data_IF_936526703020
#
_entry.id   IF_936526703020
#
_cell.length_a   1.000
_cell.length_b   1.000
_cell.length_c   1.000
_cell.angle_alpha   90.00
_cell.angle_beta   90.00
_cell.angle_gamma   90.00
#
_symmetry.space_group_name_H-M   'P 1'
#
loop_
_entity.id
_entity.type
_entity.pdbx_description
1 polymer ?
#
# COMPACT_ATOMS: atom_id res chain seq x y z
N UNK A 1 20.87 3.79 15.95
CA UNK A 1 21.97 2.67 16.07
C UNK A 1 23.34 3.94 15.51
N UNK A 2 22.94 4.91 13.74
CA UNK A 2 23.32 5.27 13.39
C UNK A 2 24.85 6.32 14.18
N UNK A 3 23.40 7.49 15.17
CA UNK A 3 24.51 8.64 15.48
C UNK A 3 24.87 7.91 16.78
N UNK A 4 24.72 6.71 17.59
CA UNK A 4 25.60 5.66 18.40
C UNK A 4 26.82 5.62 17.69
N UNK A 5 27.01 5.10 16.63
CA UNK A 5 27.97 4.66 15.55
C UNK A 5 29.21 5.64 15.36
N UNK A 6 28.14 6.76 15.03
CA UNK A 6 28.99 8.38 14.87
C UNK A 6 30.19 8.82 16.46
N UNK A 7 29.12 8.54 17.28
CA UNK A 7 29.76 8.70 18.68
C UNK A 7 30.70 7.81 19.15
N UNK A 8 30.56 6.98 18.58
CA UNK A 8 31.80 5.72 18.74
C UNK A 8 33.06 5.95 17.75
N UNK A 9 32.71 6.18 17.10
CA UNK A 9 34.20 6.75 15.80
C UNK A 9 34.74 7.61 16.74
N UNK A 10 34.26 8.88 17.38
CA UNK A 10 35.29 9.83 18.47
C UNK A 10 35.97 9.28 19.61
N UNK A 11 35.29 8.16 20.11
CA UNK A 11 36.05 7.49 21.31
C UNK A 11 36.45 5.84 20.92
N UNK A 12 37.27 5.99 19.74
CA UNK A 12 37.86 4.79 19.29
C UNK A 12 39.68 5.07 20.16
N UNK A 13 39.93 4.27 21.24
CA UNK A 13 41.01 4.59 21.43
C UNK A 13 41.67 2.84 21.41
N UNK A 14 41.05 1.93 21.55
CA UNK A 14 41.97 0.72 21.99
C UNK A 14 41.60 -0.10 20.71
N UNK A 15 42.44 -1.00 20.05
CA UNK A 15 42.53 -1.74 18.94
C UNK A 15 40.94 -2.60 19.31
N UNK A 16 40.59 -2.70 20.09
CA UNK A 16 39.01 -3.88 20.19
C UNK A 16 37.84 -2.99 19.84
N UNK A 17 37.95 -1.87 20.18
CA UNK A 17 37.14 -0.39 19.98
C UNK A 17 36.81 -0.46 18.22
N UNK A 18 37.87 -0.22 17.69
CA UNK A 18 38.34 -0.21 16.47
C UNK A 18 37.36 -1.43 15.84
N UNK A 19 38.34 -2.88 15.75
CA UNK A 19 37.01 -3.99 15.77
C UNK A 19 35.50 -3.80 15.88
N UNK A 20 35.26 -3.26 16.80
CA UNK A 20 33.71 -3.66 17.25
C UNK A 20 32.90 -2.84 16.16
N UNK A 21 33.56 -1.52 16.10
CA UNK A 21 33.33 -0.35 15.32
C UNK A 21 32.68 -0.73 13.94
N UNK A 22 33.54 -1.54 13.39
CA UNK A 22 33.91 -2.45 12.10
C UNK A 22 32.88 -3.28 12.03
N UNK A 23 32.09 -4.35 12.80
CA UNK A 23 31.58 -4.70 12.77
C UNK A 23 30.31 -4.69 13.25
N UNK A 24 29.62 -3.46 13.92
CA UNK A 24 28.50 -2.70 13.92
C UNK A 24 28.04 -1.58 12.62
N UNK A 25 29.64 -1.47 11.76
CA UNK A 25 29.44 -1.02 10.52
C UNK A 25 29.07 -1.98 9.35
N UNK A 26 29.59 -3.04 9.72
CA UNK A 26 29.35 -3.95 8.72
C UNK A 26 27.55 -4.41 8.46
N UNK A 27 27.30 -4.57 9.54
CA UNK A 27 26.16 -4.93 10.33
C UNK A 27 24.86 -3.83 9.81
N UNK A 28 25.45 -2.60 9.83
CA UNK A 28 24.60 -1.52 9.13
C UNK A 28 24.64 -1.79 7.94
N UNK A 29 25.53 -1.80 7.27
CA UNK A 29 25.58 -1.86 5.73
C UNK A 29 24.92 -2.73 5.16
N UNK A 30 24.40 -4.22 5.68
CA UNK A 30 23.65 -5.22 5.42
C UNK A 30 22.17 -4.64 6.03
N UNK A 31 22.13 -4.15 6.66
CA UNK A 31 20.69 -3.58 7.11
C UNK A 31 20.01 -2.54 6.24
N UNK A 32 21.40 -2.02 5.23
CA UNK A 32 21.28 -0.88 4.18
C UNK A 32 20.80 -1.07 3.21
N UNK A 33 21.29 -2.98 2.63
CA UNK A 33 21.34 -3.31 0.98
C UNK A 33 19.62 -4.09 1.91
N UNK A 34 18.95 -4.46 3.04
CA UNK A 34 18.10 -5.30 2.70
C UNK A 34 16.74 -3.77 2.59
N UNK A 35 17.09 -2.90 3.25
CA UNK A 35 16.00 -1.77 3.35
C UNK A 35 15.89 -1.31 2.05
N UNK A 36 16.58 -0.93 1.35
CA UNK A 36 16.17 -0.02 0.37
C UNK A 36 16.41 -0.93 -1.48
N UNK A 37 15.95 -1.21 -2.11
CA UNK A 37 15.93 -1.96 -3.70
C UNK A 37 16.28 -0.83 -4.34
N UNK A 38 16.60 0.38 -4.61
CA UNK A 38 17.10 1.24 -5.20
C UNK A 38 18.58 0.51 -5.85
N UNK A 39 18.89 0.91 -7.31
CA UNK A 39 19.57 0.65 -7.85
C UNK A 39 21.13 1.71 -7.06
N UNK A 40 21.14 3.13 -7.48
CA UNK A 40 21.66 4.25 -6.54
C UNK A 40 22.08 3.85 -5.08
N UNK A 41 21.31 2.91 -4.32
CA UNK A 41 21.70 2.51 -3.18
C UNK A 41 22.34 1.58 -2.91
N UNK A 42 22.69 0.94 -3.68
CA UNK A 42 23.37 -0.24 -4.06
C UNK A 42 24.68 0.60 -4.03
N UNK A 43 25.25 0.99 -5.30
CA UNK A 43 26.31 1.37 -5.67
C UNK A 43 27.03 2.48 -4.29
N UNK A 44 26.01 3.26 -3.58
CA UNK A 44 26.12 3.72 -2.33
C UNK A 44 27.14 2.95 -1.26
N UNK A 45 25.76 2.33 -1.39
CA UNK A 45 26.40 0.94 0.32
C UNK A 45 27.56 0.10 -0.35
N UNK A 46 27.52 -0.69 -0.93
CA UNK A 46 28.72 -1.02 -2.28
C UNK A 46 30.28 0.20 -1.62
N UNK A 47 30.28 1.34 -2.23
CA UNK A 47 31.27 2.03 -1.81
C UNK A 47 31.17 2.19 -0.68
N UNK A 48 30.80 2.37 0.21
CA UNK A 48 30.63 2.97 1.59
C UNK A 48 31.58 1.24 2.56
N UNK A 49 30.90 0.25 1.90
CA UNK A 49 32.02 -1.23 2.50
C UNK A 49 33.35 -1.15 1.47
N UNK A 50 33.60 -1.30 0.73
CA UNK A 50 34.83 -0.32 0.32
C UNK A 50 35.74 0.28 0.84
N UNK A 51 35.11 0.94 1.39
CA UNK A 51 35.86 2.33 2.41
C UNK A 51 36.06 2.18 3.48
N UNK A 52 35.50 0.98 4.19
CA UNK A 52 35.72 0.06 5.45
C UNK A 52 36.19 -0.56 5.37
N UNK A 53 36.54 -1.74 4.47
CA UNK A 53 37.59 -2.40 3.83
C UNK A 53 39.28 -1.75 3.98
N UNK A 54 39.11 -1.43 3.11
CA UNK A 54 39.97 0.08 2.70
C UNK A 54 40.46 0.34 4.15
N UNK A 55 40.00 1.00 4.87
CA UNK A 55 40.38 1.47 6.54
C UNK A 55 41.00 0.49 6.87
N UNK A 56 39.87 -0.87 7.28
CA UNK A 56 40.73 -2.35 7.66
C UNK A 56 42.10 -2.23 7.26
N UNK A 57 42.20 -2.64 5.91
CA UNK A 57 43.42 -2.82 5.47
C UNK A 57 44.77 -2.02 5.96
N UNK A 58 44.46 -0.75 5.72
CA UNK A 58 45.84 0.26 6.33
C UNK A 58 45.50 0.12 7.87
N UNK A 59 44.74 -0.28 8.57
CA UNK A 59 45.29 -0.27 9.75
C UNK A 59 45.75 -1.56 10.37
N UNK A 60 46.05 -2.56 9.43
CA UNK A 60 46.97 -3.75 9.75
C UNK A 60 48.13 -4.15 8.68
N UNK A 61 47.80 -3.35 7.54
CA UNK A 61 48.99 -3.29 7.04
C UNK A 61 50.35 -2.25 7.52
N UNK A 62 50.72 -2.62 8.13
CA UNK A 62 51.35 -1.13 9.33
C UNK A 62 52.59 -1.36 7.81
N UNK A 63 53.23 -0.48 7.13
CA UNK A 63 54.05 -0.21 6.19
C UNK A 63 53.85 -0.45 4.54
N UNK A 64 52.71 -0.98 4.58
CA UNK A 64 51.78 -1.58 3.08
C UNK A 64 51.88 -0.25 2.16
N UNK A 65 52.39 0.15 1.43
CA UNK A 65 52.04 0.87 0.52
C UNK A 65 50.75 1.25 -0.16
N UNK A 66 49.83 2.32 0.08
CA UNK A 66 48.48 2.59 0.26
C UNK A 66 47.98 1.86 -1.14
N UNK A 67 48.90 2.33 -2.45
CA UNK A 67 48.41 1.41 -3.84
C UNK A 67 48.33 -0.05 -3.98
N UNK A 68 49.03 -0.94 -2.85
CA UNK A 68 48.91 -2.37 -2.65
C UNK A 68 47.68 -2.77 -2.34
N UNK A 69 47.17 -2.13 -0.91
CA UNK A 69 45.41 -1.96 -0.13
C UNK A 69 44.82 -1.77 -1.05
N UNK A 70 44.74 -0.49 -2.20
CA UNK A 70 43.53 -0.32 -3.07
C UNK A 70 43.56 -1.83 -3.84
N UNK A 71 44.41 -1.76 -4.40
CA UNK A 71 44.32 -2.88 -5.24
C UNK A 71 43.58 -4.06 -4.75
N UNK A 72 44.37 -4.32 -3.38
CA UNK A 72 43.82 -5.96 -2.67
C UNK A 72 42.33 -5.46 -2.31
N UNK A 73 42.06 -4.30 -1.87
CA UNK A 73 40.36 -4.42 -1.63
C UNK A 73 39.78 -4.52 -2.95
N UNK A 74 40.32 -3.72 -4.17
CA UNK A 74 39.71 -3.81 -5.88
C UNK A 74 39.40 -5.34 -6.14
N UNK A 75 40.48 -6.51 -5.85
CA UNK A 75 40.52 -7.81 -6.05
C UNK A 75 39.76 -8.75 -5.02
N UNK A 76 39.33 -8.29 -3.98
CA UNK A 76 38.45 -8.57 -3.12
C UNK A 76 36.93 -8.70 -3.60
N UNK A 77 36.49 -7.07 -3.81
CA UNK A 77 35.21 -7.01 -4.75
C UNK A 77 35.02 -7.62 -5.48
N UNK A 78 35.86 -7.73 -6.34
CA UNK A 78 35.53 -8.39 -7.43
C UNK A 78 35.59 -9.66 -7.75
N UNK A 79 36.61 -10.50 -6.95
CA UNK A 79 36.17 -11.74 -6.80
C UNK A 79 34.93 -11.94 -5.66
N UNK A 80 34.44 -11.44 -5.02
CA UNK A 80 32.92 -11.54 -4.50
C UNK A 80 31.81 -11.34 -5.37
N UNK A 81 32.27 -10.54 -6.09
CA UNK A 81 31.08 -10.30 -7.19
C UNK A 81 30.52 -11.11 -7.83
N UNK A 82 31.01 -12.17 -8.44
CA UNK A 82 30.43 -13.74 -9.22
C UNK A 82 29.28 -14.16 -8.62
N UNK A 83 29.97 -14.35 -6.72
CA UNK A 83 29.61 -14.91 -6.00
C UNK A 83 28.37 -14.38 -5.06
N UNK A 84 28.69 -13.10 -5.14
CA UNK A 84 27.17 -12.14 -4.70
C UNK A 84 26.10 -11.80 -6.25
N UNK A 85 26.21 -11.87 -7.40
CA UNK A 85 25.62 -12.32 -7.98
C UNK A 85 24.88 -13.43 -8.35
N UNK A 86 25.22 -14.74 -8.06
CA UNK A 86 24.59 -15.95 -8.40
C UNK A 86 24.28 -15.94 -7.20
N UNK A 87 24.36 -15.62 -6.20
CA UNK A 87 23.32 -15.45 -4.16
C UNK A 87 22.14 -14.89 -5.00
N UNK A 88 22.35 -13.33 -5.66
CA UNK A 88 21.41 -12.67 -5.88
C UNK A 88 19.99 -13.50 -7.05
N UNK A 89 20.82 -14.33 -8.05
CA UNK A 89 20.18 -15.00 -9.20
C UNK A 89 18.87 -16.32 -8.44
N UNK A 90 19.75 -16.76 -7.50
CA UNK A 90 19.72 -18.24 -6.71
C UNK A 90 18.57 -17.83 -5.60
N UNK A 91 18.44 -16.41 -4.49
CA UNK A 91 17.89 -16.33 -3.63
C UNK A 91 16.78 -15.63 -4.03
N UNK A 92 15.57 -16.58 -4.41
CA UNK A 92 14.56 -15.94 -4.18
C UNK A 92 13.96 -14.69 -3.81
N UNK A 93 13.78 -13.42 -4.08
CA UNK A 93 13.52 -12.15 -3.81
C UNK A 93 12.34 -12.60 -2.43
N UNK A 94 12.63 -12.89 -0.92
CA UNK A 94 11.79 -13.41 -0.08
C UNK A 94 11.39 -11.73 0.35
N UNK A 95 10.00 -12.07 0.82
CA UNK A 95 9.56 -10.59 1.39
C UNK A 95 10.34 -10.46 2.27
N UNK A 96 10.36 -8.84 2.89
CA UNK A 96 11.52 -9.00 4.34
C UNK A 96 10.65 -9.81 5.09
N UNK A 97 11.37 -10.88 6.05
CA UNK A 97 10.74 -11.65 7.47
C UNK A 97 10.44 -10.82 8.43
N UNK A 98 10.52 -9.32 8.20
CA UNK A 98 9.82 -8.45 9.46
C UNK A 98 8.78 -7.40 9.02
N UNK A 99 8.77 -8.02 7.47
CA UNK A 99 6.75 -7.64 6.96
C UNK A 99 6.45 -8.40 8.08
N UNK A 100 5.68 -8.05 8.95
CA UNK A 100 4.82 -9.11 9.60
C UNK A 100 3.77 -10.09 8.69
N UNK A 101 3.90 -11.09 8.55
CA UNK A 101 2.95 -12.38 7.57
C UNK A 101 1.58 -11.30 8.10
N UNK A 102 1.52 -10.71 6.93
CA UNK A 102 -0.19 -9.90 6.40
C UNK A 102 -0.11 -11.34 6.50
N UNK A 103 -1.26 -11.97 7.40
CA UNK A 103 -1.52 -13.29 7.27
C UNK A 103 -2.56 -13.22 6.20
N UNK A 104 -2.15 -14.33 4.87
CA UNK A 104 -2.82 -14.59 4.02
C UNK A 104 -4.26 -15.25 4.06
N UNK A 105 -4.47 -15.51 5.11
CA UNK A 105 -5.32 -15.17 6.59
C UNK A 105 -6.15 -14.15 6.59
N UNK A 106 -5.68 -12.78 6.69
CA UNK A 106 -6.29 -11.69 6.85
C UNK A 106 -6.96 -10.84 5.62
N UNK A 107 -6.82 -11.24 4.28
CA UNK A 107 -7.32 -10.30 3.04
C UNK A 107 -8.91 -10.79 3.52
N UNK A 108 -9.38 -9.76 4.66
CA UNK A 108 -10.30 -9.79 4.54
C UNK A 108 -11.16 -8.51 3.75
N UNK A 109 -10.72 -8.75 2.36
CA UNK A 109 -10.42 -7.76 1.37
C UNK A 109 -11.04 -8.97 0.21
N UNK A 110 -12.01 -7.71 -0.47
CA UNK A 110 -12.32 -7.66 -1.59
C UNK A 110 -11.39 -7.84 -2.65
N UNK A 111 -10.53 -8.57 -3.29
CA UNK A 111 -9.84 -8.15 -4.66
C UNK A 111 -10.23 -7.54 -5.67
N UNK A 112 -9.36 -6.92 -6.57
CA UNK A 112 -10.19 -6.27 -7.97
C UNK A 112 -10.44 -6.80 -8.54
N UNK A 113 -10.63 -8.19 -8.25
CA UNK A 113 -11.27 -9.43 -9.30
C UNK A 113 -12.20 -10.10 -8.14
N UNK A 114 -12.95 -10.69 -8.30
CA UNK A 114 -14.03 -11.79 -7.96
C UNK A 114 -14.31 -12.82 -8.83
N UNK A 115 -13.71 -13.47 -7.77
CA UNK A 115 -14.20 -15.17 -8.49
C UNK A 115 -15.43 -15.89 -7.80
N UNK A 116 -15.88 -17.20 -8.27
CA UNK A 116 -17.03 -17.85 -7.36
C UNK A 116 -16.51 -18.48 -6.06
N UNK A 117 -15.06 -18.90 -6.35
CA UNK A 117 -14.53 -19.41 -5.66
C UNK A 117 -13.68 -18.21 -4.25
N UNK A 118 -13.52 -17.63 -4.29
CA UNK A 118 -13.06 -16.12 -3.69
C UNK A 118 -14.03 -15.55 -2.80
N UNK A 119 -15.51 -15.78 -3.36
CA UNK A 119 -16.70 -15.17 -2.58
C UNK A 119 -16.76 -16.43 -1.47
N UNK A 120 -16.78 -17.72 -1.73
CA UNK A 120 -17.13 -18.70 -0.69
C UNK A 120 -15.95 -19.15 0.56
N UNK A 121 -14.75 -18.71 0.18
CA UNK A 121 -14.15 -18.35 1.18
C UNK A 121 -13.89 -17.19 1.94
N UNK A 122 -14.04 -15.87 1.07
CA UNK A 122 -14.71 -15.21 1.83
C UNK A 122 -16.09 -15.00 3.17
N UNK A 123 -16.81 -15.72 2.50
CA UNK A 123 -18.19 -15.85 3.27
C UNK A 123 -18.01 -16.92 4.73
N UNK A 124 -16.85 -17.36 4.96
CA UNK A 124 -16.64 -18.33 5.70
C UNK A 124 -15.52 -17.47 6.94
N UNK A 125 -15.34 -16.65 6.25
CA UNK A 125 -14.55 -15.63 7.29
C UNK A 125 -15.21 -14.83 8.35
N UNK A 126 -15.00 -14.80 9.74
CA UNK A 126 -15.43 -14.51 11.18
C UNK A 126 -14.54 -12.98 11.07
N UNK A 127 -13.51 -13.18 10.65
CA UNK A 127 -12.74 -11.28 10.94
C UNK A 127 -13.66 -10.44 10.58
N UNK A 128 -13.80 -9.07 11.73
CA UNK A 128 -13.98 -8.27 11.90
C UNK A 128 -13.31 -7.55 10.45
N UNK A 129 -14.00 -6.57 9.35
CA UNK A 129 -13.98 -6.03 7.92
C UNK A 129 -13.80 -4.45 8.51
N UNK A 130 -14.77 -3.92 9.16
CA UNK A 130 -15.17 -2.42 9.34
C UNK A 130 -16.13 -2.08 10.62
N UNK A 131 -16.18 -1.62 11.33
CA UNK A 131 -17.24 -0.98 12.29
C UNK A 131 -17.66 0.75 12.13
N UNK A 132 -18.88 1.10 11.86
CA UNK A 132 -19.99 2.17 11.69
C UNK A 132 -19.95 2.42 13.02
N UNK A 133 -19.80 3.50 13.54
CA UNK A 133 -20.60 4.22 14.78
C UNK A 133 -21.39 6.06 14.12
N UNK A 134 -22.39 6.03 14.70
CA UNK A 134 -23.61 6.78 14.69
C UNK A 134 -23.48 7.62 16.07
N UNK A 135 -23.60 9.13 15.61
CA UNK A 135 -23.49 10.19 16.52
C UNK A 135 -24.52 10.02 17.89
N UNK A 136 -25.83 9.08 17.26
CA UNK A 136 -26.80 8.75 18.20
C UNK A 136 -27.77 7.51 17.72
N UNK A 137 -27.92 6.63 18.12
CA UNK A 137 -28.66 5.27 17.83
C UNK A 137 -30.05 5.52 17.18
N UNK A 138 -30.82 6.69 17.24
CA UNK A 138 -31.93 6.93 16.44
C UNK A 138 -31.90 7.18 15.15
N UNK A 139 -29.83 7.60 14.68
CA UNK A 139 -29.26 8.04 13.43
C UNK A 139 -29.02 6.70 12.52
N UNK A 140 -28.87 5.43 13.38
CA UNK A 140 -28.61 4.50 13.03
C UNK A 140 -29.98 3.79 11.76
N UNK A 141 -29.72 3.83 10.36
CA UNK A 141 -30.37 3.26 9.59
C UNK A 141 -31.23 1.84 9.56
N UNK A 142 -32.48 1.13 9.55
CA UNK A 142 -32.92 -0.20 9.40
C UNK A 142 -31.79 -1.03 8.98
N UNK A 143 -32.17 -1.93 9.66
CA UNK A 143 -31.47 -2.87 8.61
C UNK A 143 -31.65 -3.80 7.40
N UNK A 144 -32.91 -2.56 6.92
CA UNK A 144 -33.39 -3.75 5.47
C UNK A 144 -32.83 -2.28 4.32
N UNK A 145 -32.17 -0.84 5.28
CA UNK A 145 -31.28 0.03 4.15
C UNK A 145 -30.28 0.21 4.40
N UNK A 146 -29.96 -0.67 5.36
CA UNK A 146 -28.35 -0.75 5.19
C UNK A 146 -27.53 -1.24 3.90
N UNK A 147 -27.21 -0.99 3.29
CA UNK A 147 -26.77 -1.33 1.76
C UNK A 147 -25.21 -0.96 1.92
N UNK A 148 -24.36 -1.84 2.33
CA UNK A 148 -22.72 -1.24 2.14
C UNK A 148 -22.44 -1.54 1.06
N UNK A 149 -21.37 -0.53 0.21
CA UNK A 149 -20.89 -0.56 -1.28
C UNK A 149 -19.46 -0.22 -1.31
N UNK A 150 -18.83 -1.18 -1.29
CA UNK A 150 -17.44 -1.15 -1.24
C UNK A 150 -17.03 -1.12 -3.13
N UNK A 151 -17.49 -1.71 -3.54
CA UNK A 151 -16.69 -1.93 -5.32
C UNK A 151 -18.06 -2.30 -6.39
N UNK A 152 -17.79 -1.79 -7.05
CA UNK A 152 -18.70 -2.38 -8.54
C UNK A 152 -17.75 -3.25 -9.75
N UNK A 153 -18.04 -4.21 -10.04
CA UNK A 153 -18.01 -4.99 -11.66
C UNK A 153 -18.72 -4.99 -12.41
N UNK A 154 -18.23 -5.10 -13.18
CA UNK A 154 -18.91 -4.47 -14.56
C UNK A 154 -18.62 -5.54 -15.80
N UNK A 155 -17.41 -6.06 -15.49
CA UNK A 155 -16.97 -6.81 -17.02
C UNK A 155 -16.78 -7.97 -16.05
N UNK A 156 -17.26 -9.29 -16.85
CA UNK A 156 -17.38 -11.10 -16.94
C UNK A 156 -16.45 -11.33 -17.85
N UNK A 157 -15.11 -12.19 -17.65
CA UNK A 157 -14.60 -12.70 -18.93
C UNK A 157 -15.13 -14.31 -18.87
N UNK A 158 -16.21 -14.42 -18.16
CA UNK A 158 -16.68 -16.27 -18.42
C UNK A 158 -16.54 -16.63 -17.05
N UNK A 159 -15.54 -16.49 -16.04
CA UNK A 159 -15.36 -16.80 -14.92
C UNK A 159 -15.04 -15.73 -13.55
N UNK A 160 -14.38 -14.68 -14.14
CA UNK A 160 -13.99 -13.60 -13.21
C UNK A 160 -14.60 -11.80 -13.43
N UNK A 161 -15.32 -11.88 -12.26
CA UNK A 161 -15.47 -10.45 -12.21
C UNK A 161 -14.98 -9.42 -12.05
N UNK A 162 -14.15 -8.27 -12.68
CA UNK A 162 -13.38 -7.00 -13.00
C UNK A 162 -13.82 -5.80 -13.03
N UNK A 163 -12.92 -4.83 -13.24
CA UNK A 163 -13.51 -3.70 -13.10
C UNK A 163 -13.27 -3.34 -14.59
N UNK A 164 -14.19 -2.68 -16.01
CA UNK A 164 -13.55 -2.78 -17.38
C UNK A 164 -12.36 -2.08 -17.23
N UNK A 165 -11.20 -1.93 -18.46
CA UNK A 165 -10.53 -1.09 -18.90
C UNK A 165 -10.89 0.34 -19.39
N UNK A 166 -12.45 0.37 -20.07
CA UNK A 166 -12.89 1.28 -20.30
C UNK A 166 -13.31 2.44 -19.34
N UNK A 167 -13.88 1.45 -18.43
CA UNK A 167 -14.30 2.27 -17.27
C UNK A 167 -12.81 2.94 -15.79
N UNK A 168 -11.62 2.35 -16.17
CA UNK A 168 -11.32 2.80 -15.51
C UNK A 168 -10.31 4.14 -16.56
N UNK A 169 -10.16 4.04 -17.96
CA UNK A 169 -9.76 4.79 -19.07
C UNK A 169 -11.21 6.60 -18.47
N UNK A 170 -12.44 6.04 -19.09
CA UNK A 170 -13.64 7.40 -18.61
C UNK A 170 -13.32 7.64 -17.61
N UNK A 171 -12.88 7.36 -16.32
CA UNK A 171 -12.91 8.08 -15.02
C UNK A 171 -11.79 8.67 -15.04
N UNK A 172 -10.44 8.43 -15.29
CA UNK A 172 -8.93 9.23 -15.53
C UNK A 172 -9.18 10.31 -16.34
N UNK A 173 -10.17 10.51 -17.82
CA UNK A 173 -10.79 11.32 -18.36
C UNK A 173 -11.57 12.72 -17.55
N UNK A 174 -12.37 11.75 -16.83
CA UNK A 174 -13.39 12.49 -16.53
C UNK A 174 -12.63 13.47 -15.12
N UNK A 175 -12.01 12.75 -14.65
CA UNK A 175 -10.97 13.38 -13.19
C UNK A 175 -10.17 14.32 -13.76
N UNK A 176 -9.48 14.23 -14.82
CA UNK A 176 -8.24 15.20 -15.41
C UNK A 176 -9.53 16.42 -16.09
N UNK A 177 -10.71 16.28 -16.25
CA UNK A 177 -11.44 17.39 -16.89
C UNK A 177 -11.78 18.34 -15.67
N UNK A 178 -11.76 17.97 -14.62
CA UNK A 178 -12.23 18.40 -13.11
C UNK A 178 -13.70 17.97 -12.99
N UNK A 179 -14.12 16.80 -13.55
CA UNK A 179 -16.16 16.81 -13.72
C UNK A 179 -15.90 16.06 -12.21
N UNK A 180 -17.15 16.95 -11.57
CA UNK A 180 -17.18 16.29 -10.01
C UNK A 180 -18.12 15.29 -10.33
N UNK A 181 -18.05 14.11 -9.10
CA UNK A 181 -18.29 12.71 -9.35
C UNK A 181 -19.86 13.34 -8.76
N UNK A 182 -20.90 12.01 -8.79
CA UNK A 182 -22.23 12.30 -8.16
C UNK A 182 -22.49 12.38 -6.91
N UNK A 183 -21.32 11.54 -6.46
CA UNK A 183 -21.59 11.82 -4.16
C UNK A 183 -21.08 13.33 -4.17
N UNK A 184 -20.07 13.63 -4.52
CA UNK A 184 -18.74 14.87 -4.41
C UNK A 184 -20.07 16.54 -4.70
N UNK A 185 -20.77 16.33 -5.95
CA UNK A 185 -22.68 16.80 -6.08
C UNK A 185 -23.45 16.80 -5.14
N UNK A 186 -23.62 15.48 -4.86
CA UNK A 186 -24.32 15.12 -3.14
C UNK A 186 -23.90 15.60 -2.03
N UNK A 187 -22.81 15.54 -1.96
CA UNK A 187 -22.20 16.46 -0.43
C UNK A 187 -22.13 17.64 -0.13
N UNK A 188 -22.10 18.31 -1.24
CA UNK A 188 -22.34 19.90 -2.07
C UNK A 188 -23.69 21.02 -1.42
N UNK A 189 -24.58 19.69 -1.84
CA UNK A 189 -25.98 19.99 -1.69
C UNK A 189 -26.12 20.28 0.00
N UNK A 190 -26.90 21.52 0.22
CA UNK A 190 -27.50 21.80 1.69
C UNK A 190 -28.59 20.56 2.33
N UNK A 191 -27.95 19.24 3.16
CA UNK A 191 -28.40 18.48 3.52
C UNK A 191 -28.66 18.58 4.65
N UNK A 192 -29.84 19.01 5.27
CA UNK A 192 -29.73 18.92 7.24
C UNK A 192 -30.13 17.46 6.99
N UNK A 193 -30.60 16.32 6.26
CA UNK A 193 -30.72 15.18 6.64
C UNK A 193 -30.03 14.32 5.94
N UNK A 194 -28.74 14.45 6.35
CA UNK A 194 -27.53 13.74 6.24
C UNK A 194 -27.24 13.66 7.20
N UNK A 195 -26.95 12.15 7.60
CA UNK A 195 -26.31 11.65 8.73
C UNK A 195 -25.26 11.28 8.54
N UNK A 196 -24.34 11.96 9.65
CA UNK A 196 -22.75 11.97 9.78
C UNK A 196 -22.23 10.35 10.52
N UNK A 197 -21.74 9.50 10.29
CA UNK A 197 -20.56 8.38 10.56
C UNK A 197 -19.19 8.01 10.61
N UNK A 198 -18.88 7.47 11.55
CA UNK A 198 -17.39 7.57 11.63
C UNK A 198 -17.20 5.80 11.19
N UNK A 199 -16.67 5.60 10.15
CA UNK A 199 -16.39 4.30 9.18
C UNK A 199 -14.89 3.83 9.57
N UNK A 200 -14.43 3.25 10.72
CA UNK A 200 -13.29 2.38 11.24
C UNK A 200 -12.91 0.95 10.04
N UNK A 201 -12.39 1.20 9.21
CA UNK A 201 -12.02 0.19 8.74
C UNK A 201 -10.79 -0.70 8.94
N UNK A 202 -10.97 -1.75 9.26
CA UNK A 202 -9.42 -2.83 9.26
C UNK A 202 -8.77 -3.10 8.08
N UNK A 203 -7.56 -3.58 8.49
CA UNK A 203 -6.33 -3.01 7.83
C UNK A 203 -6.98 -4.26 6.47
N UNK A 204 -6.68 -3.46 4.97
CA UNK A 204 -6.44 -5.04 4.12
C UNK A 204 -6.17 -4.59 3.13
N UNK A 205 -5.27 -3.74 3.02
CA UNK A 205 -3.74 -3.39 2.46
C UNK A 205 -4.90 -2.70 0.80
N UNK A 206 -5.53 -2.78 0.66
CA UNK A 206 -6.77 -1.72 -0.15
C UNK A 206 -7.05 -0.82 0.05
N UNK A 207 -7.71 0.30 -1.02
CA UNK A 207 -8.25 1.04 -1.22
C UNK A 207 -9.42 1.45 -0.80
N UNK A 208 -10.68 0.89 -1.21
CA UNK A 208 -12.02 0.78 -0.72
C UNK A 208 -12.47 0.98 0.92
N UNK A 209 -13.84 1.46 0.75
CA UNK A 209 -14.36 1.59 1.82
C UNK A 209 -15.49 1.06 1.57
N UNK A 210 -16.14 0.60 2.89
CA UNK A 210 -17.59 -0.38 3.17
C UNK A 210 -18.48 1.02 3.26
N UNK A 211 -19.02 2.06 2.29
CA UNK A 211 -19.75 3.21 2.38
C UNK A 211 -21.34 2.68 2.92
N UNK A 212 -21.91 3.03 3.74
CA UNK A 212 -23.57 2.91 3.06
C UNK A 212 -23.89 3.88 2.38
N UNK A 213 -24.55 3.13 1.11
CA UNK A 213 -24.81 4.00 0.03
C UNK A 213 -26.62 4.66 -0.15
N UNK A 214 -26.42 5.92 -0.44
CA UNK A 214 -25.21 6.55 -1.01
C UNK A 214 -25.03 7.57 0.23
N UNK A 215 -23.21 7.47 0.03
CA UNK A 215 -22.44 8.00 1.16
C UNK A 215 -21.25 8.90 0.47
N UNK A 216 -21.14 10.25 1.43
CA UNK A 216 -20.21 11.62 1.16
C UNK A 216 -18.86 11.55 1.88
N UNK A 217 -17.71 11.61 1.37
CA UNK A 217 -16.92 11.99 2.69
C UNK A 217 -17.25 13.47 3.29
N UNK A 218 -17.21 13.58 4.89
CA UNK A 218 -17.66 14.31 5.68
C UNK A 218 -16.53 15.86 5.66
N UNK A 219 -16.70 16.97 4.92
CA UNK A 219 -15.64 17.76 4.66
C UNK A 219 -15.71 18.71 5.90
N UNK A 220 -16.51 18.85 7.20
CA UNK A 220 -16.16 19.37 8.03
C UNK A 220 -15.27 18.35 8.88
N UNK A 221 -15.30 17.05 8.85
CA UNK A 221 -14.16 16.34 9.64
C UNK A 221 -12.76 16.60 9.13
N UNK A 222 -12.15 17.08 8.45
CA UNK A 222 -10.72 16.68 7.45
C UNK A 222 -10.46 15.28 6.77
N UNK A 223 -11.97 15.40 6.66
CA UNK A 223 -11.64 13.66 5.92
C UNK A 223 -11.04 13.86 4.25
N UNK A 224 -9.92 14.40 3.96
CA UNK A 224 -9.29 14.80 2.97
C UNK A 224 -8.31 13.14 2.52
N UNK A 225 -8.75 12.25 2.98
CA UNK A 225 -8.51 11.33 2.62
C UNK A 225 -9.34 10.10 2.21
N UNK A 226 -10.08 10.70 1.22
CA UNK A 226 -11.26 9.84 0.51
C UNK A 226 -11.64 10.62 -0.27
N UNK A 227 -11.64 9.79 -1.76
CA UNK A 227 -12.30 10.08 -3.05
C UNK A 227 -13.21 9.58 -3.17
N UNK A 228 -14.25 10.52 -3.77
CA UNK A 228 -15.54 9.42 -4.58
C UNK A 228 -15.17 9.28 -5.96
N UNK A 229 -15.39 7.98 -6.15
CA UNK A 229 -15.82 7.63 -7.79
C UNK A 229 -17.21 7.55 -8.41
N UNK A 230 -16.96 7.78 -9.97
CA UNK A 230 -18.02 8.06 -10.68
C UNK A 230 -19.25 6.70 -10.90
N UNK A 231 -18.98 5.33 -9.88
CA UNK A 231 -19.58 4.29 -10.13
C UNK A 231 -20.03 4.30 -8.40
N UNK A 232 -20.59 5.82 -7.74
CA UNK A 232 -21.02 5.92 -6.24
C UNK A 232 -20.02 4.90 -5.00
N UNK A 233 -18.76 4.77 -5.23
CA UNK A 233 -18.09 3.69 -4.34
C UNK A 233 -16.58 5.09 -4.22
N UNK A 234 -16.34 4.65 -2.32
CA UNK A 234 -15.53 5.97 -1.98
C UNK A 234 -14.42 5.14 -1.73
N UNK A 235 -13.02 5.63 -1.85
CA UNK A 235 -11.82 5.01 -2.18
C UNK A 235 -11.12 5.83 -0.91
N UNK A 236 -10.05 5.47 0.20
CA UNK A 236 -8.79 6.12 0.15
C UNK A 236 -8.04 6.95 -0.61
N UNK A 237 -7.16 7.55 -0.50
CA UNK A 237 -6.11 8.18 -1.54
C UNK A 237 -4.56 6.97 -1.38
N UNK A 238 -4.78 5.73 -0.26
CA UNK A 238 -3.95 5.32 0.10
C UNK A 238 -4.79 3.92 0.79
N UNK A 239 -3.65 2.63 0.79
CA UNK A 239 -3.81 1.61 0.61
C UNK A 239 -3.32 1.51 2.63
N UNK A 240 -5.06 0.77 2.96
CA UNK A 240 -5.21 1.09 4.72
C UNK A 240 -4.54 -0.20 5.08
N UNK A 241 -3.16 0.12 5.73
CA UNK A 241 -2.42 -0.98 5.73
C UNK A 241 -2.36 -1.03 7.42
N UNK A 242 -3.12 0.07 8.62
CA UNK A 242 -3.32 -0.18 9.65
C UNK A 242 -4.59 0.27 9.93
N UNK A 243 -5.42 0.43 10.90
CA UNK A 243 -6.66 0.65 11.05
C UNK A 243 -7.09 1.45 11.47
N UNK A 244 -8.10 2.74 10.50
CA UNK A 244 -7.95 3.77 10.13
C UNK A 244 -9.42 3.91 10.02
N UNK A 245 -9.86 4.97 10.73
CA UNK A 245 -11.09 5.90 10.90
C UNK A 245 -11.49 7.14 9.76
N UNK A 246 -11.85 7.09 8.94
CA UNK A 246 -13.31 8.01 7.76
C UNK A 246 -14.35 8.24 8.67
N UNK A 247 -14.40 9.74 8.33
CA UNK A 247 -15.55 10.42 8.40
C UNK A 247 -17.01 10.52 7.53
N UNK A 248 -17.66 10.18 7.38
CA UNK A 248 -18.30 10.03 5.83
C UNK A 248 -20.06 10.67 6.41
N UNK A 249 -21.07 10.94 5.44
CA UNK A 249 -22.20 11.15 5.16
C UNK A 249 -22.98 10.75 4.61
N UNK A 250 -23.98 9.93 5.14
CA UNK A 250 -25.10 9.40 4.47
C UNK A 250 -25.97 9.91 4.01
N UNK A 251 -27.01 9.64 3.40
CA UNK A 251 -27.87 10.41 2.47
C UNK A 251 -29.50 9.25 2.15
N UNK A 252 -29.87 9.45 3.29
CA UNK A 252 -30.80 8.17 3.20
C UNK A 252 -32.04 8.41 1.82
N UNK A 253 -32.35 9.74 1.44
CA UNK A 253 -33.50 10.55 0.66
C UNK A 253 -32.79 10.94 -0.84
N UNK A 254 -31.45 10.31 -1.18
CA UNK A 254 -30.84 10.54 -2.56
C UNK A 254 -31.27 9.31 -3.17
N UNK A 255 -31.75 9.20 -4.28
CA UNK A 255 -31.08 7.82 -5.03
C UNK A 255 -30.26 8.36 -5.80
N UNK A 256 -29.74 6.89 -5.89
CA UNK A 256 -28.68 6.92 -6.75
C UNK A 256 -29.10 6.44 -8.46
N UNK A 257 -30.19 6.36 -8.55
CA UNK A 257 -31.15 6.76 -10.08
C UNK A 257 -31.04 7.91 -10.90
N UNK A 258 -30.13 8.55 -10.91
CA UNK A 258 -30.29 9.66 -11.96
C UNK A 258 -30.46 9.14 -13.51
N UNK A 259 -30.80 8.04 -14.05
CA UNK A 259 -31.11 7.96 -14.94
C UNK A 259 -29.40 7.04 -15.50
N UNK A 260 -29.91 5.77 -15.92
CA UNK A 260 -28.43 5.76 -16.76
C UNK A 260 -27.74 5.84 -18.25
N UNK A 261 -26.60 6.84 -18.16
CA UNK A 261 -26.21 7.41 -19.09
C UNK A 261 -25.90 6.17 -20.16
N UNK A 262 -25.92 6.71 -21.78
CA UNK A 262 -25.65 5.25 -22.30
C UNK A 262 -24.53 5.03 -22.31
N UNK A 263 -23.40 5.50 -21.73
CA UNK A 263 -22.27 4.66 -21.46
C UNK A 263 -22.27 3.71 -20.29
N UNK A 264 -22.62 4.29 -19.15
CA UNK A 264 -23.48 3.50 -18.00
C UNK A 264 -24.14 2.07 -18.35
N UNK A 265 -24.85 2.18 -19.14
CA UNK A 265 -25.89 0.88 -19.67
C UNK A 265 -25.22 -0.16 -20.74
N UNK A 266 -24.23 0.50 -21.75
CA UNK A 266 -23.05 -0.08 -22.42
C UNK A 266 -22.34 -0.65 -21.56
N UNK A 267 -21.56 -0.44 -20.37
CA UNK A 267 -20.91 -0.86 -19.12
C UNK A 267 -21.69 -2.36 -18.39
N UNK A 268 -22.62 -1.65 -17.83
CA UNK A 268 -22.91 -2.51 -16.90
C UNK A 268 -24.27 -3.72 -17.46
N UNK A 269 -24.52 -3.48 -19.29
CA UNK A 269 -25.18 -4.40 -19.82
C UNK A 269 -24.37 -5.40 -20.68
N UNK A 270 -23.05 -5.22 -20.58
CA UNK A 270 -22.51 -6.05 -21.64
C UNK A 270 -22.32 -7.37 -21.14
N UNK A 271 -23.26 -8.46 -22.00
CA UNK A 271 -22.78 -9.83 -22.07
C UNK A 271 -21.52 -10.65 -22.46
N UNK A 272 -21.37 -11.80 -21.53
CA UNK A 272 -20.01 -12.49 -21.69
C UNK A 272 -20.19 -12.73 -23.13
N UNK A 273 -19.02 -12.78 -23.95
CA UNK A 273 -18.83 -13.34 -24.99
C UNK A 273 -19.00 -14.71 -25.29
N UNK A 274 -18.94 -15.65 -24.32
CA UNK A 274 -19.04 -17.03 -24.04
C UNK A 274 -20.09 -17.31 -23.67
N UNK A 275 -21.32 -16.77 -23.47
CA UNK A 275 -22.64 -17.45 -23.29
C UNK A 275 -22.92 -18.02 -24.13
N UNK A 276 -22.32 -19.64 -24.28
CA UNK A 276 -23.56 -20.82 -24.64
C UNK A 276 -23.30 -21.21 -23.90
#
# INVERSE_FOLDING_TARGET
>A
LTVACALKVMLVEKKRDFHLLICVCLFLIGCGFISSLSVFAWFGYTGILALLLFSTAIYHGAGVPTKKSITFVGVLILQASPIALLLFLLLPQLPPLWQMPTSKSTQTGLSDTVTPGDIASLATSSSLAFSATFESAAQVPDTTSRYWRAMTLEHFDGKTWSISAKRKQAEQQLAYMGRPTPLSTMASKDTSYATAYELIVEPTSQTWLFALSPSAPDNRANSINVNSRFDFTLRANTPIASKKAFYLRYFPNEKITNGMGNFEAQLNLQMSKNGN
#
